data_IF_716650318943
#
_entry.id   IF_716650318943
#
_cell.length_a   1.000
_cell.length_b   1.000
_cell.length_c   1.000
_cell.angle_alpha   90.00
_cell.angle_beta   90.00
_cell.angle_gamma   90.00
#
_symmetry.space_group_name_H-M   'P 1'
#
loop_
_entity.id
_entity.type
_entity.pdbx_description
1 polymer ?
#
# COMPACT_ATOMS: atom_id res chain seq x y z
N UNK A 1 6.34 -0.94 -13.39
CA UNK A 1 5.82 -1.66 -13.22
C UNK A 1 4.20 -1.49 -12.20
N UNK A 2 3.17 -1.21 -13.08
CA UNK A 2 1.63 -0.59 -12.01
C UNK A 2 1.08 -1.73 -11.16
N UNK A 3 2.05 -2.33 -10.04
CA UNK A 3 1.53 -3.23 -9.32
C UNK A 3 0.12 -2.56 -8.87
N UNK A 4 -1.08 -2.85 -8.63
CA UNK A 4 -2.28 -2.96 -8.39
C UNK A 4 -2.93 -3.46 -7.38
N UNK A 5 -3.98 -3.39 -7.09
CA UNK A 5 -5.22 -4.33 -6.53
C UNK A 5 -5.48 -5.74 -6.80
N UNK A 6 -5.92 -5.56 -8.64
CA UNK A 6 -6.06 -6.38 -9.27
C UNK A 6 -4.95 -7.63 -8.84
N UNK A 7 -3.58 -7.22 -9.04
CA UNK A 7 -2.52 -7.92 -9.14
C UNK A 7 -2.50 -9.23 -7.91
N UNK A 8 -2.54 -7.82 -6.65
CA UNK A 8 -2.61 -8.64 -5.69
C UNK A 8 -3.61 -9.57 -5.38
N UNK A 9 -4.82 -9.68 -5.74
CA UNK A 9 -5.93 -10.70 -5.81
C UNK A 9 -5.00 -11.84 -6.85
N UNK A 10 -4.48 -11.58 -7.87
CA UNK A 10 -3.98 -12.79 -8.14
C UNK A 10 -2.31 -13.48 -7.94
N UNK A 11 -2.17 -13.01 -6.97
CA UNK A 11 -0.59 -12.73 -6.13
C UNK A 11 -1.44 -14.22 -5.03
N UNK A 12 -2.36 -14.20 -5.12
CA UNK A 12 -3.37 -14.31 -3.94
C UNK A 12 -3.99 -15.81 -4.05
N UNK A 13 -4.45 -15.82 -5.28
CA UNK A 13 -4.73 -17.06 -5.85
C UNK A 13 -3.79 -18.06 -6.24
N UNK A 14 -3.23 -17.16 -7.10
CA UNK A 14 -1.82 -18.15 -7.12
C UNK A 14 -0.97 -18.82 -6.30
N UNK A 15 -1.14 -18.29 -5.00
CA UNK A 15 -0.61 -18.92 -3.59
C UNK A 15 0.60 -18.21 -3.66
N UNK A 16 1.67 -16.92 -4.71
CA UNK A 16 2.92 -17.12 -4.00
C UNK A 16 3.25 -15.89 -3.16
N UNK A 17 1.96 -15.33 -2.48
CA UNK A 17 1.98 -15.11 -0.82
C UNK A 17 1.76 -16.44 -0.18
N UNK A 18 1.84 -17.31 0.18
CA UNK A 18 1.39 -18.49 0.85
C UNK A 18 1.53 -18.71 2.24
N UNK A 19 2.24 -17.98 2.89
CA UNK A 19 2.31 -17.66 4.09
C UNK A 19 1.02 -17.32 4.57
N UNK A 20 0.11 -16.13 3.54
CA UNK A 20 -0.72 -15.29 4.39
C UNK A 20 -2.12 -15.29 3.58
N UNK A 21 -2.15 -16.28 3.10
CA UNK A 21 -3.25 -16.80 1.80
C UNK A 21 -4.42 -16.91 2.43
N UNK A 22 -4.73 -17.53 3.34
CA UNK A 22 -5.86 -17.86 3.91
C UNK A 22 -6.09 -16.35 4.80
N UNK A 23 -5.24 -15.70 5.23
CA UNK A 23 -5.66 -14.09 5.85
C UNK A 23 -6.02 -13.06 4.87
N UNK A 24 -5.31 -12.97 3.78
CA UNK A 24 -5.45 -12.42 2.23
C UNK A 24 -6.36 -12.85 1.56
N UNK A 25 -6.97 -14.20 1.54
CA UNK A 25 -8.57 -14.19 1.04
C UNK A 25 -9.71 -13.75 1.95
N UNK A 26 -9.59 -14.03 3.40
CA UNK A 26 -10.41 -12.84 3.85
C UNK A 26 -10.47 -11.60 3.90
N UNK A 27 -9.17 -10.96 3.92
CA UNK A 27 -9.00 -9.37 3.81
C UNK A 27 -9.29 -8.69 2.15
N UNK A 28 -9.15 -9.79 1.51
CA UNK A 28 -9.82 -9.42 -0.01
C UNK A 28 -11.66 -9.60 0.40
N UNK A 29 -12.08 -10.63 0.61
CA UNK A 29 -13.27 -10.57 0.92
C UNK A 29 -13.99 -9.58 1.38
N UNK A 30 -13.64 -9.13 2.50
CA UNK A 30 -13.75 -7.72 3.64
C UNK A 30 -13.74 -6.76 2.55
N UNK A 31 -12.63 -6.58 1.90
CA UNK A 31 -12.25 -5.27 1.06
C UNK A 31 -13.35 -5.46 -0.49
N UNK A 32 -13.58 -6.16 -1.10
CA UNK A 32 -14.59 -6.32 -2.04
C UNK A 32 -15.93 -5.83 -1.47
N UNK A 33 -16.48 -6.18 -0.19
CA UNK A 33 -17.74 -5.35 0.35
C UNK A 33 -17.54 -4.03 1.08
N UNK A 34 -16.65 -3.93 1.33
CA UNK A 34 -16.49 -2.37 1.63
C UNK A 34 -15.93 -0.92 0.63
N UNK A 35 -15.02 -1.10 -0.24
CA UNK A 35 -14.77 -0.64 -1.23
C UNK A 35 -14.83 -0.97 -2.92
N UNK A 36 -15.53 -0.53 -3.69
CA UNK A 36 -15.17 -0.66 -4.99
C UNK A 36 -13.92 -0.75 -5.65
N UNK A 37 -13.91 -1.55 -6.54
CA UNK A 37 -12.50 -1.80 -7.14
C UNK A 37 -12.30 -0.54 -7.60
N UNK A 38 -13.04 -0.05 -8.46
CA UNK A 38 -13.40 0.79 -9.73
C UNK A 38 -12.86 2.26 -9.26
N UNK A 39 -13.29 2.64 -7.86
CA UNK A 39 -12.75 3.51 -7.28
C UNK A 39 -11.28 3.54 -6.32
N UNK A 40 -10.46 2.60 -6.51
CA UNK A 40 -9.32 2.49 -6.64
C UNK A 40 -8.12 3.18 -7.15
N UNK A 41 -7.99 4.63 -7.05
CA UNK A 41 -6.66 5.12 -7.84
C UNK A 41 -5.67 4.54 -7.95
N UNK A 42 -5.09 4.22 -6.62
CA UNK A 42 -4.03 3.64 -6.47
C UNK A 42 -3.62 2.48 -5.03
N UNK A 43 -2.79 1.62 -5.27
CA UNK A 43 -2.52 0.96 -4.71
C UNK A 43 -1.26 0.55 -4.09
N UNK A 44 -0.91 0.17 -2.63
CA UNK A 44 0.72 -0.12 -2.23
C UNK A 44 0.52 -1.05 -1.18
N UNK A 45 0.87 -2.49 -1.33
CA UNK A 45 1.19 -3.71 -0.71
C UNK A 45 2.65 -3.13 0.44
N UNK A 46 2.62 -2.59 1.31
CA UNK A 46 3.63 -1.86 2.57
C UNK A 46 3.75 -3.76 2.98
N UNK A 47 5.12 -4.28 3.16
CA UNK A 47 5.26 -5.22 3.97
C UNK A 47 5.20 -6.30 3.80
N UNK A 48 4.48 -6.71 1.94
CA UNK A 48 4.02 -7.62 1.36
C UNK A 48 5.46 -8.85 1.16
N UNK A 49 6.36 -8.38 0.24
CA UNK A 49 7.59 -8.88 0.42
C UNK A 49 8.43 -8.99 1.26
N UNK A 50 8.27 -8.48 2.61
CA UNK A 50 9.59 -8.79 3.61
C UNK A 50 9.30 -9.46 4.63
N UNK A 51 10.27 -9.59 5.57
CA UNK A 51 10.09 -10.57 6.97
C UNK A 51 9.07 -9.94 8.10
N UNK A 52 8.73 -8.41 7.77
CA UNK A 52 7.50 -7.64 8.67
C UNK A 52 6.34 -8.58 9.06
N UNK A 53 5.83 -8.97 10.22
CA UNK A 53 4.34 -10.50 10.02
C UNK A 53 3.45 -9.27 9.83
N UNK A 54 3.49 -7.42 10.21
CA UNK A 54 2.38 -6.79 9.70
C UNK A 54 2.43 -6.30 8.19
N UNK A 55 1.38 -6.75 7.70
CA UNK A 55 1.27 -5.84 6.57
C UNK A 55 0.37 -5.19 6.34
N UNK A 56 0.28 -3.83 5.75
CA UNK A 56 -0.43 -3.06 5.46
C UNK A 56 -0.34 -2.20 4.13
N UNK A 57 -1.71 -2.53 3.62
CA UNK A 57 -2.45 -1.90 2.72
C UNK A 57 -2.90 -1.00 2.73
N UNK A 58 -2.47 0.09 1.74
CA UNK A 58 -2.88 1.49 1.34
C UNK A 58 -3.87 1.76 -0.28
N UNK A 59 -4.97 1.93 -0.44
CA UNK A 59 -5.63 2.13 -1.30
C UNK A 59 -6.31 3.99 -0.91
N UNK A 60 -5.71 4.42 -2.17
CA UNK A 60 -6.27 5.69 -2.49
C UNK A 60 -7.85 5.82 -3.48
N UNK A 61 -8.51 6.57 -3.03
CA UNK A 61 -9.52 6.35 -4.44
C UNK A 61 -9.43 8.37 -4.27
N UNK A 62 -10.55 8.99 -5.44
CA UNK A 62 -10.15 10.28 -5.35
C UNK A 62 -10.39 11.95 -4.28
N UNK A 63 -10.89 11.08 -3.16
CA UNK A 63 -11.08 11.47 -1.82
C UNK A 63 -11.00 10.93 -0.64
N UNK A 64 -10.61 9.64 -0.64
CA UNK A 64 -10.37 9.53 0.68
C UNK A 64 -9.03 8.16 0.89
N UNK A 65 -8.37 8.23 1.68
CA UNK A 65 -7.33 6.88 1.78
C UNK A 65 -7.88 6.04 2.79
N UNK A 66 -7.58 4.69 2.47
CA UNK A 66 -7.82 3.11 3.27
C UNK A 66 -6.57 2.85 3.60
N UNK A 67 -5.79 2.97 4.81
CA UNK A 67 -5.26 1.46 5.12
C UNK A 67 -5.70 0.50 6.08
N UNK A 68 -5.09 -0.29 5.37
CA UNK A 68 -5.60 -1.71 5.86
C UNK A 68 -4.13 -2.64 6.70
N UNK A 69 -4.77 -2.96 7.55
CA UNK A 69 -3.66 -3.92 8.65
C UNK A 69 -4.27 -5.02 8.62
N UNK A 70 -2.87 -6.32 7.91
CA UNK A 70 -3.33 -7.37 8.39
C UNK A 70 -2.02 -7.98 8.75
N UNK A 71 -2.52 -9.18 9.96
CA UNK A 71 -1.28 -9.61 10.23
C UNK A 71 -1.85 -11.41 10.47
N UNK A 72 -0.76 -12.48 11.05
CA UNK A 72 -0.84 -13.42 11.02
C UNK A 72 -1.65 -13.98 12.12
N UNK A 73 -2.35 -13.26 13.29
CA UNK A 73 -3.65 -13.69 14.25
C UNK A 73 -4.99 -13.18 13.44
N UNK A 74 -4.78 -13.46 12.06
CA UNK A 74 -6.13 -13.07 11.55
C UNK A 74 -7.04 -11.84 11.93
N UNK A 75 -6.22 -10.84 12.31
CA UNK A 75 -6.66 -9.43 12.81
C UNK A 75 -6.46 -8.93 11.71
N UNK A 76 -7.44 -7.74 11.12
CA UNK A 76 -8.07 -6.64 10.26
C UNK A 76 -8.60 -5.90 10.42
N UNK A 77 -7.80 -4.80 10.39
CA UNK A 77 -8.14 -3.69 10.79
C UNK A 77 -8.24 -2.47 9.14
N UNK A 78 -9.15 -1.35 9.43
CA UNK A 78 -9.76 -0.84 8.36
C UNK A 78 -10.11 0.65 8.98
N UNK A 79 -9.42 1.47 8.55
CA UNK A 79 -9.13 3.33 8.92
C UNK A 79 -9.27 3.38 7.78
N UNK A 80 -10.48 4.54 7.51
CA UNK A 80 -10.40 5.28 6.02
C UNK A 80 -10.75 7.11 6.56
N UNK A 81 -9.43 8.16 6.38
CA UNK A 81 -9.95 9.00 6.55
C UNK A 81 -9.83 10.12 4.63
N UNK A 82 -10.13 11.68 5.03
CA UNK A 82 -10.41 12.03 3.85
C UNK A 82 -8.71 12.58 3.07
N UNK A 83 -8.71 12.58 1.81
CA UNK A 83 -7.12 12.74 1.17
C UNK A 83 -7.08 13.90 1.35
N UNK A 84 -7.28 14.78 2.39
CA UNK A 84 -6.78 16.18 2.49
C UNK A 84 -5.01 16.54 2.93
N UNK A 85 -4.32 16.70 1.89
CA UNK A 85 -3.06 16.59 1.89
C UNK A 85 -2.53 18.45 2.87
N UNK A 86 -1.59 18.19 3.88
CA UNK A 86 -1.28 19.64 4.10
C UNK A 86 0.23 19.21 3.69
N UNK A 87 1.21 18.55 3.63
CA UNK A 87 2.24 18.44 3.16
C UNK A 87 2.52 17.33 2.31
N UNK A 88 3.24 17.51 1.46
CA UNK A 88 3.75 15.88 1.04
C UNK A 88 5.24 16.13 0.65
N UNK A 89 5.95 15.60 1.23
CA UNK A 89 7.67 14.82 0.66
C UNK A 89 8.24 14.07 0.07
N UNK A 90 8.97 13.92 -1.09
CA UNK A 90 9.49 13.08 -1.45
C UNK A 90 11.07 13.03 -1.81
N UNK A 91 11.66 12.16 -1.22
CA UNK A 91 13.28 12.07 -1.42
C UNK A 91 13.31 10.61 -1.93
N UNK A 92 14.20 10.90 -3.07
CA UNK A 92 15.27 10.13 -3.50
C UNK A 92 16.70 9.70 -3.72
N UNK A 93 17.18 9.02 -3.37
CA UNK A 93 18.08 8.79 -3.36
C UNK A 93 19.12 8.01 -4.54
N UNK A 94 19.91 8.63 -4.90
CA UNK A 94 20.48 8.44 -6.12
C UNK A 94 21.20 7.08 -6.38
N UNK A 95 21.77 6.92 -5.11
CA UNK A 95 22.81 5.42 -4.93
C UNK A 95 22.12 4.23 -4.38
N UNK A 96 20.55 3.82 -4.26
CA UNK A 96 20.30 2.92 -3.35
C UNK A 96 19.25 2.86 -4.29
N UNK A 97 19.17 3.26 -5.28
CA UNK A 97 17.34 3.48 -6.25
C UNK A 97 16.08 3.88 -4.56
N UNK A 98 16.29 4.01 -3.82
CA UNK A 98 15.90 4.37 -2.17
C UNK A 98 14.82 5.43 -2.87
N UNK A 99 13.37 5.41 -2.52
CA UNK A 99 12.42 6.22 -2.46
C UNK A 99 11.69 6.43 -1.17
N UNK A 100 11.61 7.65 -0.64
CA UNK A 100 10.74 7.54 0.84
C UNK A 100 10.10 9.38 0.60
N UNK A 101 8.52 8.37 0.52
CA UNK A 101 7.61 9.25 0.66
C UNK A 101 7.02 9.92 2.28
N UNK A 102 6.75 10.81 2.42
CA UNK A 102 5.68 11.53 3.73
C UNK A 102 5.06 12.21 3.19
N UNK A 103 3.48 11.92 3.96
CA UNK A 103 2.40 12.41 3.54
C UNK A 103 1.80 13.03 4.48
N UNK A 104 1.16 14.06 4.90
CA UNK A 104 0.93 14.57 6.23
C UNK A 104 -0.39 15.65 5.98
N UNK A 105 -1.37 14.60 6.24
CA UNK A 105 -2.84 15.26 5.79
C UNK A 105 -3.25 16.39 6.72
N UNK A 106 -4.54 17.10 6.49
CA UNK A 106 -4.80 17.82 7.27
C UNK A 106 -6.17 17.08 8.78
N UNK A 107 -6.22 16.50 8.48
CA UNK A 107 -6.80 15.90 9.94
C UNK A 107 -5.61 15.38 11.24
N UNK A 108 -4.12 15.38 10.62
CA UNK A 108 -2.90 14.69 11.85
C UNK A 108 -2.80 13.62 10.98
N UNK A 109 -3.35 12.74 10.61
CA UNK A 109 -2.98 11.67 9.87
C UNK A 109 -1.31 11.46 8.89
N UNK A 110 -0.05 10.98 8.99
CA UNK A 110 1.19 10.73 8.37
C UNK A 110 0.92 9.56 7.59
N UNK A 111 1.35 9.37 6.47
CA UNK A 111 1.47 8.23 6.01
C UNK A 111 3.21 8.34 5.17
N UNK A 112 3.57 7.47 5.41
CA UNK A 112 4.68 7.42 5.19
C UNK A 112 5.30 5.47 4.06
N UNK A 113 5.60 6.03 3.38
CA UNK A 113 6.59 5.20 2.77
C UNK A 113 7.74 4.96 2.41
N UNK A 114 8.32 3.75 2.43
CA UNK A 114 10.19 3.54 1.91
C UNK A 114 9.93 2.25 1.27
N UNK A 115 10.64 2.31 0.02
CA UNK A 115 10.27 1.49 -0.89
C UNK A 115 11.50 0.65 -0.42
N UNK A 116 12.61 0.98 0.17
CA UNK A 116 13.60 -0.07 0.81
C UNK A 116 13.01 -0.89 2.37
N UNK A 117 12.83 -0.11 3.12
CA UNK A 117 11.97 -0.70 4.69
C UNK A 117 10.38 -1.45 4.35
N UNK A 118 9.74 -1.03 3.11
CA UNK A 118 8.39 -1.62 3.06
C UNK A 118 8.46 -2.66 2.07
N UNK A 119 9.57 -3.19 1.92
CA UNK A 119 10.08 -4.44 0.93
C UNK A 119 11.41 -5.15 1.40
N UNK A 120 12.03 -5.92 -0.19
CA UNK A 120 12.96 -6.66 0.17
C UNK A 120 14.29 -6.32 -1.40
N UNK A 121 15.24 -6.48 -1.39
CA UNK A 121 16.25 -6.46 -2.15
C UNK A 121 15.72 -6.75 -3.86
N UNK A 122 14.78 -7.74 -3.91
CA UNK A 122 14.33 -7.86 -5.23
C UNK A 122 13.09 -7.20 -5.39
N UNK A 123 12.75 -5.96 -5.06
CA UNK A 123 11.00 -5.76 -5.03
C UNK A 123 11.32 -4.31 -4.28
N UNK A 124 12.56 -3.43 -4.08
CA UNK A 124 12.92 -2.37 -3.70
C UNK A 124 12.50 -1.27 -5.16
N UNK A 125 12.88 -1.82 -6.75
CA UNK A 125 12.80 -1.19 -7.73
C UNK A 125 11.39 -1.16 -7.59
N UNK A 126 10.52 -1.87 -7.73
CA UNK A 126 8.85 -1.36 -8.00
C UNK A 126 8.24 -0.72 -7.18
N UNK A 127 8.72 -1.05 -5.78
CA UNK A 127 8.38 -0.17 -4.48
C UNK A 127 8.21 1.55 -4.68
N UNK A 128 9.69 1.76 -6.01
CA UNK A 128 10.35 2.80 -5.19
C UNK A 128 9.29 3.55 -6.91
N UNK A 129 8.76 2.42 -7.86
CA UNK A 129 8.13 3.32 -8.91
C UNK A 129 6.24 3.22 -8.24
N UNK A 130 6.08 2.48 -7.25
CA UNK A 130 4.44 2.24 -7.24
C UNK A 130 4.05 4.00 -5.96
N UNK A 131 5.67 4.25 -5.35
CA UNK A 131 5.80 5.18 -4.70
C UNK A 131 5.84 6.57 -5.71
N UNK A 132 6.07 6.78 -6.31
CA UNK A 132 6.34 7.83 -7.40
C UNK A 132 5.17 8.03 -8.12
N UNK A 133 4.53 6.97 -8.62
CA UNK A 133 3.22 6.90 -9.09
C UNK A 133 1.98 7.54 -7.57
N UNK A 134 2.09 7.08 -6.51
CA UNK A 134 1.70 7.39 -4.91
C UNK A 134 1.71 9.25 -5.19
N UNK A 135 3.04 9.62 -5.19
CA UNK A 135 3.14 11.22 -5.29
C UNK A 135 2.41 11.33 -6.26
N UNK A 136 2.37 11.28 -7.88
CA UNK A 136 1.75 11.79 -9.16
C UNK A 136 0.20 11.43 -8.40
N UNK A 137 -0.31 11.00 -8.42
CA UNK A 137 -2.08 10.60 -7.95
C UNK A 137 -1.92 11.60 -6.49
N UNK A 138 -1.58 11.70 -5.81
CA UNK A 138 -1.75 12.84 -4.16
C UNK A 138 -1.40 14.72 -5.07
N UNK A 139 -0.85 14.41 -6.19
CA UNK A 139 -0.70 15.97 -6.72
C UNK A 139 -1.65 16.57 -7.41
N UNK A 140 -2.45 15.54 -7.89
CA UNK A 140 -3.56 15.62 -9.04
C UNK A 140 -4.71 16.54 -8.28
#
# INVERSE_FOLDING_TARGET
MDYNYNDFKEDVKSRRVAEYSRVFSRLISELDGLIDSNMITNFYPKNLYNDIEEKEFIFLTENKVFLVKANLENQISIISFEKLINRIELISSKHQNEVVLTVNFKSGDVLILNSKADSNENWVYEYSGAIREFYRELIK
#
